data_IF_761049133853
#
_entry.id   IF_761049133853
#
_cell.length_a   1.000
_cell.length_b   1.000
_cell.length_c   1.000
_cell.angle_alpha   90.00
_cell.angle_beta   90.00
_cell.angle_gamma   90.00
#
_symmetry.space_group_name_H-M   'P 1'
#
loop_
_entity.id
_entity.type
_entity.pdbx_description
1 polymer ?
#
# COMPACT_ATOMS: atom_id res chain seq x y z
N UNK A 1 13.66 33.83 16.62
CA UNK A 1 14.63 34.54 15.97
C UNK A 1 14.07 33.83 14.07
N UNK A 2 13.56 33.22 14.41
CA UNK A 2 12.77 32.25 12.72
C UNK A 2 12.10 32.46 12.11
N UNK A 3 10.80 33.56 12.68
CA UNK A 3 9.44 33.14 12.51
C UNK A 3 9.38 34.64 12.08
N UNK A 4 10.04 35.79 12.36
CA UNK A 4 10.05 36.85 11.59
C UNK A 4 10.62 37.13 10.42
N UNK A 5 11.19 36.16 10.01
CA UNK A 5 12.36 35.97 8.40
C UNK A 5 11.21 35.68 7.41
N UNK A 6 10.33 34.85 7.83
CA UNK A 6 9.39 33.95 6.60
C UNK A 6 8.31 35.01 6.76
N UNK A 7 8.09 35.88 7.59
CA UNK A 7 6.97 36.74 7.43
C UNK A 7 7.04 38.41 6.87
N UNK A 8 8.36 39.19 6.98
CA UNK A 8 8.43 40.34 6.46
C UNK A 8 8.68 40.24 5.35
N UNK A 9 9.53 39.19 4.69
CA UNK A 9 10.06 38.79 2.97
C UNK A 9 9.14 39.68 2.00
N UNK A 10 8.44 38.79 2.24
CA UNK A 10 6.63 38.89 0.78
C UNK A 10 6.13 40.32 0.95
N UNK A 11 6.06 40.81 2.32
CA UNK A 11 5.33 42.21 2.66
C UNK A 11 6.20 43.36 2.06
N UNK A 12 7.43 43.10 1.95
CA UNK A 12 8.37 44.59 1.43
C UNK A 12 8.69 44.35 0.03
N UNK A 13 8.10 43.33 -0.70
CA UNK A 13 8.71 43.22 -1.84
C UNK A 13 7.19 44.01 -2.65
N UNK A 14 6.15 44.17 -1.94
CA UNK A 14 4.52 44.10 -2.59
C UNK A 14 4.26 45.83 -2.84
N UNK A 15 5.30 46.80 -2.64
CA UNK A 15 5.98 48.02 -2.91
C UNK A 15 6.30 48.27 -4.03
N UNK A 16 6.60 47.21 -4.44
CA UNK A 16 7.60 47.45 -5.75
C UNK A 16 7.55 47.09 -7.28
N UNK A 17 6.12 46.64 -7.28
CA UNK A 17 5.25 45.66 -8.19
C UNK A 17 4.97 46.93 -9.23
N UNK A 18 5.54 47.51 -10.21
CA UNK A 18 5.17 48.11 -11.55
C UNK A 18 4.30 47.44 -12.66
N UNK A 19 4.51 46.39 -12.60
CA UNK A 19 4.33 44.94 -13.57
C UNK A 19 3.51 43.96 -13.15
N UNK A 20 2.28 43.71 -13.45
CA UNK A 20 1.57 42.85 -13.34
C UNK A 20 1.66 41.40 -13.62
N UNK A 21 2.71 41.15 -14.86
CA UNK A 21 3.32 40.25 -15.61
C UNK A 21 4.08 39.44 -14.06
N UNK A 22 4.99 40.13 -13.60
CA UNK A 22 5.76 39.64 -12.37
C UNK A 22 5.34 39.30 -11.12
N UNK A 23 3.88 40.24 -10.73
CA UNK A 23 3.08 39.77 -10.15
C UNK A 23 2.45 38.36 -10.17
N UNK A 24 2.14 38.07 -11.19
CA UNK A 24 1.43 36.57 -11.56
C UNK A 24 1.91 35.46 -11.86
N UNK A 25 3.29 35.81 -12.23
CA UNK A 25 4.59 35.07 -12.02
C UNK A 25 5.28 34.48 -10.89
N UNK A 26 5.41 35.37 -9.99
CA UNK A 26 5.45 35.24 -8.29
C UNK A 26 4.16 34.15 -7.78
N UNK A 27 3.49 34.75 -7.85
CA UNK A 27 2.08 33.98 -7.59
C UNK A 27 1.71 32.62 -7.77
N UNK A 28 2.09 32.45 -9.44
CA UNK A 28 1.99 31.09 -10.33
C UNK A 28 3.24 29.96 -9.68
N UNK A 29 4.72 30.51 -9.43
CA UNK A 29 5.42 29.95 -8.29
C UNK A 29 4.84 29.34 -7.09
N UNK A 30 4.72 30.32 -6.46
CA UNK A 30 4.16 29.99 -4.80
C UNK A 30 2.63 29.08 -4.97
N UNK A 31 2.06 29.13 -5.82
CA UNK A 31 1.15 28.35 -6.22
C UNK A 31 1.39 26.85 -6.48
N UNK A 32 2.20 26.63 -7.16
CA UNK A 32 3.19 25.27 -8.05
C UNK A 32 3.97 24.48 -6.54
N UNK A 33 4.16 25.47 -5.70
CA UNK A 33 5.05 24.81 -4.51
C UNK A 33 4.09 24.74 -3.08
N UNK A 34 3.14 25.07 -3.29
CA UNK A 34 1.91 25.03 -2.46
C UNK A 34 1.38 23.61 -2.89
N UNK A 35 1.22 23.17 -4.40
CA UNK A 35 0.57 21.81 -4.40
C UNK A 35 1.28 20.93 -4.31
N UNK A 36 2.94 21.26 -4.32
CA UNK A 36 3.93 20.19 -4.02
C UNK A 36 4.01 19.73 -2.60
N UNK A 37 4.00 20.63 -1.58
CA UNK A 37 3.89 20.20 -0.40
C UNK A 37 2.25 19.90 -0.12
N UNK A 38 0.84 20.06 -0.75
CA UNK A 38 -0.40 19.32 -0.36
C UNK A 38 -0.08 17.99 -0.73
N UNK A 39 0.36 17.59 -2.14
CA UNK A 39 0.31 16.49 -2.57
C UNK A 39 1.34 15.52 -1.83
N UNK A 40 2.60 15.83 -1.41
CA UNK A 40 3.63 15.25 -0.44
C UNK A 40 2.29 15.10 0.75
N UNK A 41 1.64 15.69 1.32
CA UNK A 41 1.16 15.72 2.70
C UNK A 41 0.37 14.20 2.46
N UNK A 42 -0.89 14.66 1.52
CA UNK A 42 -1.48 13.56 0.97
C UNK A 42 -1.44 12.25 0.86
N UNK A 43 -0.35 12.19 0.27
CA UNK A 43 0.45 10.68 0.27
C UNK A 43 1.21 10.25 1.39
N UNK A 44 1.42 11.08 2.46
CA UNK A 44 1.66 10.60 3.76
C UNK A 44 0.79 10.03 4.47
N UNK A 45 -0.24 10.43 4.42
CA UNK A 45 -1.64 9.79 4.96
C UNK A 45 -2.29 9.06 4.30
N UNK A 46 -2.24 8.91 3.36
CA UNK A 46 -2.40 7.25 2.38
C UNK A 46 -1.94 6.25 3.18
N UNK A 47 -0.59 6.27 3.76
CA UNK A 47 0.35 5.16 4.23
C UNK A 47 -0.21 4.88 5.56
N UNK A 48 -1.08 6.11 6.50
CA UNK A 48 -1.60 5.62 7.87
C UNK A 48 -2.61 4.85 7.85
N UNK A 49 -3.59 4.68 6.49
CA UNK A 49 -4.55 3.56 6.96
C UNK A 49 -3.80 2.24 6.42
N UNK A 50 -3.42 1.40 7.25
CA UNK A 50 -3.19 0.05 7.26
C UNK A 50 -4.36 -0.73 5.97
N UNK A 51 -4.04 -1.44 5.28
CA UNK A 51 -5.34 -2.55 4.65
C UNK A 51 -5.11 -3.47 5.42
N UNK A 52 -6.25 -4.24 5.93
CA UNK A 52 -6.44 -5.15 6.63
C UNK A 52 -5.96 -6.17 5.93
N UNK A 53 -4.88 -7.21 6.09
CA UNK A 53 -4.57 -7.89 5.82
C UNK A 53 -5.28 -9.35 6.07
N UNK A 54 -6.40 -9.74 5.01
CA UNK A 54 -7.24 -10.87 4.70
C UNK A 54 -6.80 -11.78 3.94
N UNK A 55 -6.83 -13.08 4.20
CA UNK A 55 -6.29 -14.39 2.68
C UNK A 55 -6.95 -13.79 1.71
N UNK A 56 -8.24 -13.24 1.49
CA UNK A 56 -8.65 -12.74 0.24
C UNK A 56 -7.90 -11.31 0.08
N UNK A 57 -7.01 -10.65 0.33
CA UNK A 57 -5.95 -10.02 -0.50
C UNK A 57 -4.81 -10.86 -0.90
N UNK A 58 -4.49 -11.96 -0.96
CA UNK A 58 -3.34 -12.61 -1.34
C UNK A 58 -4.08 -12.91 -2.88
N UNK A 59 -5.31 -13.06 -3.22
CA UNK A 59 -5.68 -12.73 -4.71
C UNK A 59 -5.85 -11.61 -5.54
N UNK A 60 -5.59 -10.45 -4.80
CA UNK A 60 -5.45 -8.88 -5.38
C UNK A 60 -4.44 -9.06 -6.23
N UNK A 61 -4.91 -8.22 -7.21
CA UNK A 61 -4.00 -7.63 -8.32
C UNK A 61 -2.65 -7.38 -7.94
N UNK A 62 -2.40 -6.67 -6.66
CA UNK A 62 -1.32 -5.62 -5.87
C UNK A 62 -0.44 -6.62 -5.03
N UNK A 63 -1.11 -7.97 -4.73
CA UNK A 63 -0.03 -9.34 -4.55
C UNK A 63 1.07 -10.09 -5.86
N UNK A 64 -0.10 -9.77 -6.89
CA UNK A 64 0.01 -10.68 -8.51
C UNK A 64 1.73 -10.71 -8.25
N UNK A 65 2.64 -9.93 -8.43
CA UNK A 65 4.27 -10.08 -8.10
C UNK A 65 4.87 -10.78 -7.45
N UNK A 66 4.23 -10.96 -6.13
CA UNK A 66 4.78 -11.76 -5.01
C UNK A 66 3.83 -13.19 -5.47
N UNK A 67 3.08 -13.05 -5.81
CA UNK A 67 2.54 -14.42 -6.16
C UNK A 67 3.63 -15.11 -7.37
N UNK A 68 3.81 -14.10 -8.12
CA UNK A 68 4.20 -15.10 -9.58
C UNK A 68 5.74 -15.57 -8.87
N UNK A 69 6.29 -14.49 -7.97
CA UNK A 69 7.46 -15.15 -7.57
C UNK A 69 7.38 -16.39 -6.67
N UNK A 70 6.38 -16.58 -5.68
CA UNK A 70 5.91 -18.01 -5.12
C UNK A 70 5.38 -19.13 -6.22
N UNK A 71 5.37 -18.65 -7.35
CA UNK A 71 4.68 -19.80 -8.14
C UNK A 71 5.37 -20.27 -8.75
N UNK A 72 6.96 -18.94 -9.27
CA UNK A 72 7.92 -19.93 -9.82
C UNK A 72 8.74 -20.65 -8.88
N UNK A 73 8.70 -20.67 -7.97
CA UNK A 73 9.35 -22.16 -6.78
C UNK A 73 8.60 -22.58 -5.73
N UNK A 74 7.76 -22.71 -5.48
CA UNK A 74 6.65 -22.94 -4.54
C UNK A 74 7.22 -24.34 -3.65
N UNK A 75 8.45 -25.32 -4.04
CA UNK A 75 9.17 -26.28 -3.41
C UNK A 75 10.17 -25.40 -2.37
N UNK A 76 10.40 -24.38 -2.65
CA UNK A 76 11.35 -23.85 -1.37
C UNK A 76 10.89 -22.75 -0.46
N UNK A 77 9.60 -22.19 -0.57
CA UNK A 77 8.48 -21.99 0.26
C UNK A 77 7.78 -22.58 1.14
N UNK A 78 7.15 -23.44 0.58
CA UNK A 78 5.97 -24.28 1.31
C UNK A 78 6.77 -25.66 0.83
N UNK A 79 7.50 -26.08 0.34
CA UNK A 79 8.44 -27.92 0.73
C UNK A 79 7.13 -28.31 0.34
N UNK A 80 7.07 -29.42 0.74
CA UNK A 80 6.18 -30.95 0.19
C UNK A 80 4.23 -30.67 0.80
N UNK A 81 3.98 -29.42 1.41
CA UNK A 81 2.77 -28.87 1.81
C UNK A 81 1.89 -28.23 0.81
N UNK A 82 2.17 -27.56 -0.35
CA UNK A 82 1.60 -27.38 -1.22
C UNK A 82 2.56 -26.44 -2.34
N UNK A 83 1.50 -26.41 -3.28
CA UNK A 83 2.26 -26.19 -4.95
C UNK A 83 2.20 -25.45 -5.34
N UNK A 84 1.40 -24.70 -4.46
CA UNK A 84 0.48 -23.02 -4.79
C UNK A 84 0.10 -22.42 -3.77
N UNK A 85 -0.14 -21.29 -3.49
CA UNK A 85 -0.71 -20.26 -2.53
C UNK A 85 -2.27 -20.90 -2.28
N UNK A 86 -2.84 -21.13 -3.70
CA UNK A 86 -4.15 -21.30 -3.66
C UNK A 86 -4.66 -22.69 -2.74
N UNK A 87 -3.55 -23.95 -2.83
CA UNK A 87 -3.61 -25.11 -2.11
C UNK A 87 -3.07 -25.36 -0.45
N UNK A 88 -2.56 -24.18 -0.35
CA UNK A 88 -2.79 -23.86 1.05
C UNK A 88 -4.55 -23.35 1.39
N UNK A 89 -4.78 -22.82 0.52
CA UNK A 89 -6.24 -21.60 1.02
C UNK A 89 -7.02 -23.03 0.87
N UNK A 90 -7.36 -24.16 -0.15
CA UNK A 90 -8.38 -25.35 -0.26
C UNK A 90 -8.28 -25.69 0.89
N UNK A 91 -7.80 -26.10 2.12
CA UNK A 91 -8.22 -27.29 3.22
C UNK A 91 -8.80 -26.51 4.13
N UNK A 92 -9.10 -24.89 3.59
CA UNK A 92 -10.14 -24.33 5.20
C UNK A 92 -11.20 -24.08 4.29
N UNK A 93 -11.20 -23.78 3.06
CA UNK A 93 -12.21 -24.06 2.01
C UNK A 93 -13.41 -25.24 2.19
N UNK A 94 -12.64 -26.40 2.22
CA UNK A 94 -13.26 -27.52 2.42
C UNK A 94 -13.66 -27.72 4.12
N UNK A 95 -12.96 -27.62 4.95
CA UNK A 95 -12.85 -27.03 6.44
C UNK A 95 -14.69 -26.49 6.70
N UNK A 96 -14.64 -25.02 5.92
CA UNK A 96 -15.72 -24.31 5.84
C UNK A 96 -16.98 -24.95 5.07
N UNK A 97 -16.96 -25.80 3.81
CA UNK A 97 -17.95 -26.33 3.15
C UNK A 97 -18.55 -27.80 4.35
N UNK A 98 -17.31 -28.78 4.73
CA UNK A 98 -17.64 -29.96 5.61
C UNK A 98 -18.22 -29.16 6.65
N UNK A 99 -18.35 -28.09 7.35
CA UNK A 99 -18.83 -27.72 8.78
C UNK A 99 -20.38 -27.21 8.28
N UNK A 100 -20.32 -26.36 7.02
CA UNK A 100 -21.65 -26.18 6.72
C UNK A 100 -23.00 -27.15 6.44
N UNK A 101 -22.18 -28.55 5.67
CA UNK A 101 -22.94 -29.82 5.32
C UNK A 101 -23.98 -30.21 6.61
N UNK A 102 -22.40 -30.68 8.17
CA UNK A 102 -22.91 -31.29 8.68
C UNK A 102 -24.28 -31.53 9.48
N UNK A 103 -24.53 -29.99 9.63
CA UNK A 103 -26.04 -29.62 10.20
C UNK A 103 -27.33 -29.89 9.69
N UNK A 104 -27.11 -31.04 7.96
CA UNK A 104 -27.96 -31.08 7.21
C UNK A 104 -28.03 -32.47 6.62
N UNK A 105 -26.78 -32.93 7.28
CA UNK A 105 -27.10 -34.31 6.46
C UNK A 105 -27.19 -35.49 7.37
N UNK A 106 -27.47 -36.42 6.49
CA UNK A 106 -28.21 -38.46 7.56
C UNK A 106 -27.07 -38.70 8.45
N UNK A 107 -27.42 -39.52 8.98
CA UNK A 107 -26.32 -40.10 10.43
C UNK A 107 -25.29 -40.75 10.00
N UNK A 108 -25.41 -40.87 8.65
CA UNK A 108 -24.50 -42.22 7.98
C UNK A 108 -23.51 -41.33 7.36
N UNK A 109 -23.97 -40.15 6.81
CA UNK A 109 -22.97 -39.00 5.76
C UNK A 109 -22.24 -37.95 7.02
N UNK A 110 -22.80 -37.88 8.39
CA UNK A 110 -22.26 -36.88 9.32
C UNK A 110 -21.07 -37.76 9.75
N UNK A 111 -21.00 -38.94 10.49
CA UNK A 111 -19.73 -39.60 10.42
C UNK A 111 -18.82 -39.37 9.33
N UNK A 112 -19.00 -39.47 7.79
CA UNK A 112 -18.21 -39.08 6.88
C UNK A 112 -17.35 -37.98 7.23
N UNK A 113 -18.61 -36.90 7.27
CA UNK A 113 -18.28 -35.69 7.10
C UNK A 113 -17.10 -35.26 8.30
N UNK A 114 -17.83 -35.95 9.33
CA UNK A 114 -16.54 -35.43 10.46
C UNK A 114 -15.25 -35.49 10.88
N UNK A 115 -14.57 -37.35 9.71
CA UNK A 115 -13.69 -37.25 9.47
C UNK A 115 -12.74 -37.15 8.52
N UNK A 116 -13.67 -36.52 7.32
CA UNK A 116 -13.40 -35.56 6.65
C UNK A 116 -12.84 -34.46 7.47
N UNK A 117 -13.49 -33.59 8.14
CA UNK A 117 -13.08 -31.96 8.66
C UNK A 117 -11.74 -32.55 9.86
N UNK A 118 -11.90 -33.80 10.64
CA UNK A 118 -10.57 -34.00 11.54
C UNK A 118 -9.88 -34.09 10.62
N UNK A 119 -9.42 -34.35 9.41
CA UNK A 119 -8.71 -34.35 8.65
C UNK A 119 -8.16 -33.31 7.60
N UNK A 120 -9.31 -32.46 7.69
CA UNK A 120 -9.00 -30.76 6.82
C UNK A 120 -8.33 -30.03 8.17
N UNK A 121 -9.01 -30.21 9.65
CA UNK A 121 -8.38 -29.58 10.32
C UNK A 121 -6.87 -30.31 10.52
N UNK A 122 -6.53 -31.08 10.56
CA UNK A 122 -4.67 -31.96 10.27
C UNK A 122 -3.87 -30.43 9.41
N UNK A 123 -4.52 -30.98 8.11
CA UNK A 123 -4.22 -30.11 7.14
C UNK A 123 -3.69 -29.04 7.19
N UNK A 124 -4.68 -27.88 7.91
CA UNK A 124 -5.03 -27.07 8.27
C UNK A 124 -3.81 -26.61 9.39
N UNK A 125 -3.50 -27.01 10.29
CA UNK A 125 -2.87 -26.72 11.17
C UNK A 125 -1.07 -27.25 11.09
N UNK A 126 -0.88 -27.85 9.83
CA UNK A 126 0.42 -28.11 8.87
C UNK A 126 0.88 -27.26 7.94
N UNK A 127 -0.44 -26.88 7.18
CA UNK A 127 0.17 -25.45 6.59
C UNK A 127 -0.49 -24.04 7.35
N UNK A 128 -0.68 -24.00 8.34
CA UNK A 128 -0.65 -22.52 9.36
C UNK A 128 0.31 -21.56 9.15
N UNK A 129 1.56 -22.43 10.13
CA UNK A 129 3.10 -21.79 9.48
C UNK A 129 3.22 -21.16 8.58
N UNK A 130 3.08 -21.68 7.06
CA UNK A 130 3.29 -20.60 5.91
C UNK A 130 2.28 -19.73 5.47
N UNK A 131 0.95 -20.14 5.91
CA UNK A 131 -0.05 -19.09 5.83
C UNK A 131 0.31 -17.85 6.75
N UNK A 132 0.46 -17.86 8.14
CA UNK A 132 1.11 -16.83 8.83
C UNK A 132 2.33 -16.30 8.10
N UNK A 133 3.06 -16.91 7.62
CA UNK A 133 4.38 -16.35 7.16
C UNK A 133 4.06 -15.54 5.88
N UNK A 134 3.17 -16.37 5.20
CA UNK A 134 2.67 -15.70 3.80
C UNK A 134 2.33 -14.27 3.88
N UNK A 135 1.60 -13.91 4.81
CA UNK A 135 0.29 -13.11 5.23
C UNK A 135 1.73 -11.65 6.13
N UNK A 136 2.74 -12.04 6.62
CA UNK A 136 3.59 -11.29 7.13
C UNK A 136 4.17 -10.52 5.96
N UNK A 137 4.40 -11.63 4.99
CA UNK A 137 5.29 -11.38 4.02
C UNK A 137 4.14 -10.50 3.44
N UNK A 138 3.55 -10.74 2.45
CA UNK A 138 2.18 -10.16 1.67
C UNK A 138 1.90 -8.32 2.54
N UNK A 139 2.26 -8.65 3.88
CA UNK A 139 1.95 -7.19 4.20
C UNK A 139 3.53 -6.58 4.08
N UNK A 140 4.36 -6.52 4.13
CA UNK A 140 5.68 -6.01 4.01
C UNK A 140 5.68 -6.02 2.50
N UNK A 141 5.32 -6.84 2.06
CA UNK A 141 5.22 -6.25 -0.35
C UNK A 141 4.51 -5.34 -0.17
N UNK A 142 3.36 -5.14 0.45
CA UNK A 142 2.19 -3.85 0.26
C UNK A 142 2.79 -2.92 0.61
N UNK A 143 3.86 -2.96 1.95
CA UNK A 143 4.09 -1.73 2.75
C UNK A 143 4.85 -1.39 1.90
N UNK A 144 6.38 -2.04 0.81
CA UNK A 144 7.26 -1.97 0.19
C UNK A 144 6.51 -1.05 -1.19
N UNK A 145 5.65 -1.65 -1.83
CA UNK A 145 5.10 -1.21 -2.61
C UNK A 145 4.57 0.10 -2.66
N UNK A 146 4.31 0.59 -1.59
CA UNK A 146 3.05 1.70 -1.19
C UNK A 146 4.75 2.69 -1.02
N UNK A 147 5.53 2.56 -0.48
CA UNK A 147 6.81 3.34 0.33
C UNK A 147 7.58 3.39 -1.29
N UNK A 148 7.28 2.51 -2.28
CA UNK A 148 8.03 2.90 -3.28
C UNK A 148 7.48 3.89 -4.11
N UNK A 149 6.06 3.81 -4.72
CA UNK A 149 5.06 4.67 -5.13
C UNK A 149 5.10 6.04 -4.62
N UNK A 150 5.38 6.16 -2.74
CA UNK A 150 5.10 7.12 -2.27
C UNK A 150 6.37 8.20 -2.67
N UNK A 151 7.95 7.73 -2.36
CA UNK A 151 9.09 8.13 -2.96
C UNK A 151 9.12 8.59 -3.82
N UNK A 152 8.49 8.05 -5.16
CA UNK A 152 8.14 8.91 -6.45
C UNK A 152 7.51 9.98 -6.76
N UNK A 153 6.25 9.87 -5.96
CA UNK A 153 5.50 10.96 -5.55
C UNK A 153 6.34 12.15 -4.97
N UNK A 154 7.12 11.94 -4.11
CA UNK A 154 7.54 12.83 -3.07
C UNK A 154 8.82 13.28 -4.13
N UNK A 155 9.22 12.45 -4.81
CA UNK A 155 10.70 13.02 -5.91
C UNK A 155 10.19 14.16 -7.10
N UNK A 156 8.75 13.78 -7.40
CA UNK A 156 7.89 14.77 -7.86
C UNK A 156 7.94 16.00 -7.36
N UNK A 157 6.91 15.85 -6.56
CA UNK A 157 6.42 17.45 -5.22
C UNK A 157 8.39 18.27 -5.20
N UNK A 158 8.95 17.25 -4.87
CA UNK A 158 10.46 17.74 -4.73
C UNK A 158 10.77 19.02 -6.07
N UNK A 159 11.08 18.06 -7.15
CA UNK A 159 10.78 18.74 -8.40
C UNK A 159 9.95 20.00 -8.38
N UNK A 160 8.91 20.10 -8.44
CA UNK A 160 7.71 20.83 -8.26
C UNK A 160 7.97 22.02 -7.49
N UNK A 161 8.54 22.18 -6.77
CA UNK A 161 8.52 22.89 -5.55
C UNK A 161 9.71 23.42 -5.99
N UNK A 162 11.21 22.74 -6.17
CA UNK A 162 11.91 23.42 -6.84
C UNK A 162 12.59 24.51 -7.90
N UNK A 163 11.53 23.83 -8.83
CA UNK A 163 11.18 24.85 -9.93
C UNK A 163 9.94 25.64 -9.57
N UNK A 164 9.44 26.10 -8.66
CA UNK A 164 8.46 26.78 -8.13
C UNK A 164 9.40 28.14 -7.73
N UNK A 165 9.69 27.67 -6.63
CA UNK A 165 11.17 28.58 -6.18
C UNK A 165 11.87 29.67 -7.20
N UNK A 166 12.40 28.51 -7.71
CA UNK A 166 13.46 29.18 -9.12
C UNK A 166 12.49 30.35 -9.78
N UNK A 167 11.39 30.10 -9.99
CA UNK A 167 10.12 30.72 -11.02
C UNK A 167 10.10 31.96 -9.74
N UNK A 168 9.49 31.71 -8.98
CA UNK A 168 9.37 32.99 -7.62
C UNK A 168 10.39 34.02 -7.65
N UNK A 169 11.82 33.24 -7.16
CA UNK A 169 13.35 34.28 -7.24
C UNK A 169 13.62 34.47 -7.77
N UNK A 170 13.36 34.16 -9.60
CA UNK A 170 13.60 34.41 -10.88
C UNK A 170 12.72 36.13 -11.18
N UNK A 171 11.65 36.05 -10.76
CA UNK A 171 10.61 36.78 -11.09
C UNK A 171 10.97 37.90 -9.76
N UNK A 172 10.91 37.86 -8.79
CA UNK A 172 10.93 39.35 -7.65
C UNK A 172 12.56 39.65 -7.15
N UNK A 173 13.34 38.65 -8.07
CA UNK A 173 14.79 39.22 -7.87
C UNK A 173 15.33 40.02 -9.25
N UNK A 174 14.69 40.41 -10.01
CA UNK A 174 14.62 41.65 -11.29
C UNK A 174 13.51 42.51 -10.38
#
# INVERSE_FOLDING_TARGET
MGALLLGGGPLLAVGRIGDWAHAAWAGGGLFVALLGIAWATWQTSEVLVPPLTTPEVLTSPALRGLREQLDAAPGYYFGTAATDVESLLRHRRVATEISRRIPVAGAAERAALERGLATAHRNIARTDPYLRWLLATAHAWIVREKLRKARRHTFVSAVLVIAGAVVFLGATGR
#
